data_IF_178691009699
#
_entry.id   IF_178691009699
#
_cell.length_a   1.000
_cell.length_b   1.000
_cell.length_c   1.000
_cell.angle_alpha   90.00
_cell.angle_beta   90.00
_cell.angle_gamma   90.00
#
_symmetry.space_group_name_H-M   'P 1'
#
loop_
_entity.id
_entity.type
_entity.pdbx_description
1 polymer ?
#
# COMPACT_ATOMS: atom_id res chain seq x y z
N UNK A 1 8.11 11.62 14.96
CA UNK A 1 7.07 11.76 14.15
C UNK A 1 7.94 11.71 13.11
N UNK A 2 7.96 11.36 11.78
CA UNK A 2 9.14 11.69 10.72
C UNK A 2 7.73 11.21 9.50
N UNK A 3 7.84 11.82 9.01
CA UNK A 3 6.49 12.16 7.72
C UNK A 3 7.41 11.77 6.30
N UNK A 4 7.17 11.12 5.84
CA UNK A 4 7.44 10.63 4.31
C UNK A 4 6.36 10.77 3.25
N UNK A 5 7.15 11.79 2.56
CA UNK A 5 6.22 12.25 1.66
C UNK A 5 6.73 11.32 0.08
N UNK A 6 5.44 10.80 -0.30
CA UNK A 6 5.46 10.18 -2.03
C UNK A 6 4.76 10.80 -2.88
N UNK A 7 5.68 10.19 -3.83
CA UNK A 7 5.17 10.81 -5.14
C UNK A 7 4.08 9.92 -5.45
N UNK A 8 3.15 10.30 -6.65
CA UNK A 8 2.20 9.39 -7.42
C UNK A 8 2.93 8.26 -7.81
N UNK A 9 3.85 8.43 -8.28
CA UNK A 9 4.71 6.54 -8.80
C UNK A 9 4.92 5.85 -7.87
N UNK A 10 5.75 6.65 -6.37
CA UNK A 10 6.02 5.73 -5.33
C UNK A 10 5.35 4.86 -4.39
N UNK A 11 3.83 5.86 -4.46
CA UNK A 11 2.54 5.76 -3.42
C UNK A 11 2.42 3.93 -4.75
N UNK A 12 2.02 4.39 -6.35
CA UNK A 12 1.45 3.31 -6.51
C UNK A 12 2.31 2.30 -6.83
N UNK A 13 3.96 2.30 -6.23
CA UNK A 13 4.60 1.07 -6.59
C UNK A 13 4.36 0.56 -5.27
N UNK A 14 4.31 1.22 -4.05
CA UNK A 14 3.97 0.88 -2.41
C UNK A 14 2.89 -0.07 -2.25
N UNK A 15 2.06 0.89 -2.93
CA UNK A 15 0.19 -0.59 -3.14
C UNK A 15 0.52 -1.80 -3.91
N UNK A 16 1.45 -2.06 -4.86
CA UNK A 16 1.50 -3.04 -5.57
C UNK A 16 2.17 -3.56 -4.72
N UNK A 17 3.62 -3.13 -4.60
CA UNK A 17 4.12 -4.08 -3.25
C UNK A 17 3.98 -4.63 -2.33
N UNK A 18 2.77 -3.57 -1.30
CA UNK A 18 1.65 -4.29 -0.32
C UNK A 18 0.69 -5.44 -0.88
N UNK A 19 0.17 -5.18 -1.76
CA UNK A 19 -0.71 -5.80 -2.44
C UNK A 19 -0.12 -7.33 -2.36
N UNK A 20 0.91 -7.31 -3.52
CA UNK A 20 1.81 -8.89 -3.77
C UNK A 20 2.00 -9.38 -2.45
N UNK A 21 2.38 -8.50 -1.40
CA UNK A 21 2.71 -8.86 0.23
C UNK A 21 1.70 -9.84 0.76
N UNK A 22 0.30 -9.02 0.37
CA UNK A 22 -0.66 -9.77 1.28
C UNK A 22 -1.27 -10.95 0.27
N UNK A 23 -0.73 -10.98 -0.99
CA UNK A 23 -1.12 -12.10 -1.62
C UNK A 23 -0.61 -13.54 -1.23
N UNK A 24 1.06 -13.20 -0.87
CA UNK A 24 2.00 -14.36 -0.95
C UNK A 24 2.03 -14.78 0.28
N UNK A 25 1.61 -14.42 1.32
CA UNK A 25 1.46 -14.34 2.90
C UNK A 25 0.28 -15.46 3.18
N UNK A 26 0.42 -16.87 3.72
CA UNK A 26 -0.60 -17.84 4.38
C UNK A 26 -0.75 -18.01 5.97
N UNK A 27 -1.78 -17.10 6.09
CA UNK A 27 -2.24 -17.25 7.57
C UNK A 27 -1.57 -17.00 8.94
N UNK A 28 -0.13 -17.65 8.51
CA UNK A 28 1.17 -17.62 9.77
C UNK A 28 1.14 -15.73 10.42
N UNK A 29 0.87 -14.45 9.82
CA UNK A 29 1.26 -13.89 10.30
C UNK A 29 -0.27 -12.76 10.55
N UNK A 30 -1.00 -13.63 11.04
CA UNK A 30 -2.27 -12.50 10.53
C UNK A 30 -2.47 -11.20 11.15
N UNK A 31 -1.95 -10.34 12.23
CA UNK A 31 -1.62 -9.29 12.63
C UNK A 31 -0.97 -8.66 11.66
N UNK A 32 0.17 -8.85 10.93
CA UNK A 32 0.95 -8.38 10.15
C UNK A 32 0.08 -8.22 8.44
N UNK A 33 -1.18 -9.44 8.54
CA UNK A 33 -1.65 -9.13 7.13
C UNK A 33 -2.40 -8.22 7.47
N UNK A 34 -3.40 -7.95 8.85
CA UNK A 34 -4.53 -7.07 9.13
C UNK A 34 -3.62 -5.52 9.32
N UNK A 35 -2.80 -5.76 9.27
CA UNK A 35 -1.61 -3.75 9.59
C UNK A 35 -1.84 -3.58 8.31
N UNK A 36 -1.15 -4.82 7.31
CA UNK A 36 -0.49 -4.32 6.03
C UNK A 36 -1.97 -3.89 4.97
N UNK A 37 -3.62 -4.70 5.13
CA UNK A 37 -4.58 -4.54 4.74
C UNK A 37 -5.13 -2.67 5.56
N UNK A 38 -4.67 -2.36 6.48
CA UNK A 38 -5.47 -1.25 7.01
C UNK A 38 -4.65 0.05 6.57
N UNK A 39 -3.67 -0.54 6.09
CA UNK A 39 -2.56 0.88 5.24
C UNK A 39 -2.91 0.88 4.25
N UNK A 40 -3.22 -0.18 2.97
CA UNK A 40 -3.50 -0.11 1.96
C UNK A 40 -4.92 0.20 1.54
N UNK A 41 -6.00 0.23 2.79
CA UNK A 41 -7.23 1.28 2.37
C UNK A 41 -7.12 2.50 2.81
N UNK A 42 -5.82 2.64 3.18
CA UNK A 42 -5.45 4.22 3.36
C UNK A 42 -5.54 4.57 2.45
N UNK A 43 -4.16 3.90 1.72
CA UNK A 43 -4.02 5.11 0.28
C UNK A 43 -4.89 5.10 -0.86
N UNK A 44 -4.71 5.69 -1.72
CA UNK A 44 -5.64 6.01 -2.53
C UNK A 44 -5.83 5.01 -3.85
N UNK A 45 -6.89 4.71 -4.48
CA UNK A 45 -6.95 3.60 -4.82
C UNK A 45 -6.63 4.20 -6.56
N UNK A 46 -7.00 4.84 -6.90
CA UNK A 46 -6.78 5.88 -7.94
C UNK A 46 -5.92 7.21 -7.24
N UNK A 47 -4.78 6.94 -8.05
CA UNK A 47 -3.78 8.34 -7.99
C UNK A 47 -4.73 8.71 -9.38
N UNK A 48 -5.31 9.72 -9.13
CA UNK A 48 -6.01 11.12 -10.29
C UNK A 48 -4.14 11.03 -10.75
N UNK A 49 -3.57 10.83 -11.56
CA UNK A 49 -2.86 11.08 -13.08
C UNK A 49 -3.66 11.72 -13.55
N UNK A 50 -3.22 13.30 -12.95
CA UNK A 50 -4.22 14.79 -13.62
C UNK A 50 -3.11 14.43 -14.98
N UNK A 51 -3.32 13.79 -16.24
CA UNK A 51 -2.82 14.13 -17.72
C UNK A 51 -3.36 15.11 -17.94
N UNK A 52 -2.60 16.05 -17.62
CA UNK A 52 -2.13 17.92 -17.90
C UNK A 52 -1.57 17.34 -19.49
#
# INVERSE_FOLDING_TARGET
>A
MYTIELQAEELQMLRSALGCYLQAFGHNEADLVKAARALLLKLPEEIETKAG
#
